data_IF_482909899595
#
_entry.id   IF_482909899595
#
_cell.length_a   1.000
_cell.length_b   1.000
_cell.length_c   1.000
_cell.angle_alpha   90.00
_cell.angle_beta   90.00
_cell.angle_gamma   90.00
#
_symmetry.space_group_name_H-M   'P 1'
#
loop_
_entity.id
_entity.type
_entity.pdbx_description
1 polymer ?
#
# COMPACT_ATOMS: atom_id res chain seq x y z
N UNK A 1 -68.38 -42.61 -11.91
CA UNK A 1 -68.79 -41.12 -11.53
C UNK A 1 -68.28 -39.88 -11.90
N UNK A 2 -68.35 -39.07 -12.93
CA UNK A 2 -67.35 -38.29 -13.28
C UNK A 2 -67.91 -36.72 -12.44
N UNK A 3 -67.20 -36.21 -11.49
CA UNK A 3 -67.80 -35.14 -10.63
C UNK A 3 -67.05 -33.89 -11.46
N UNK A 4 -67.68 -33.19 -12.21
CA UNK A 4 -67.40 -31.86 -12.84
C UNK A 4 -67.67 -30.91 -11.96
N UNK A 5 -66.65 -30.77 -11.07
CA UNK A 5 -66.91 -29.23 -10.27
C UNK A 5 -65.74 -28.13 -10.74
N UNK A 6 -66.03 -26.81 -10.75
CA UNK A 6 -65.81 -25.63 -11.72
C UNK A 6 -64.79 -25.54 -10.94
N UNK A 7 -64.14 -23.75 -11.65
CA UNK A 7 -63.05 -23.16 -11.23
C UNK A 7 -63.40 -22.19 -10.34
N UNK A 8 -62.94 -21.68 -9.44
CA UNK A 8 -62.69 -21.00 -8.11
C UNK A 8 -62.79 -19.27 -9.31
N UNK A 9 -63.65 -18.33 -8.42
CA UNK A 9 -63.77 -17.22 -8.72
C UNK A 9 -62.69 -16.37 -8.11
N UNK A 10 -61.61 -15.32 -9.17
CA UNK A 10 -60.73 -14.55 -9.15
C UNK A 10 -60.78 -12.97 -7.41
N UNK A 11 -59.65 -13.58 -7.16
CA UNK A 11 -59.72 -12.34 -5.65
C UNK A 11 -59.64 -10.82 -6.09
N UNK A 12 -60.10 -9.93 -5.74
CA UNK A 12 -60.11 -8.16 -6.29
C UNK A 12 -58.31 -7.88 -6.18
N UNK A 13 -58.05 -7.11 -7.06
CA UNK A 13 -57.12 -6.52 -6.74
C UNK A 13 -56.54 -5.09 -5.70
N UNK A 14 -55.56 -5.72 -5.07
CA UNK A 14 -54.99 -5.27 -4.03
C UNK A 14 -55.19 -3.75 -3.47
N UNK A 15 -56.00 -3.07 -2.68
CA UNK A 15 -55.94 -1.53 -2.20
C UNK A 15 -54.40 -1.23 -2.88
N UNK A 16 -54.21 -0.37 -3.19
CA UNK A 16 -52.44 0.23 -3.20
C UNK A 16 -52.07 1.11 -1.71
N UNK A 17 -51.50 0.48 -0.90
CA UNK A 17 -51.64 1.60 0.33
C UNK A 17 -50.70 2.78 0.02
N UNK A 18 -50.91 3.64 0.38
CA UNK A 18 -50.68 5.62 0.56
C UNK A 18 -48.95 5.07 0.93
N UNK A 19 -48.30 5.79 0.23
CA UNK A 19 -46.81 6.25 0.73
C UNK A 19 -46.81 6.64 2.33
N UNK A 20 -45.47 6.79 2.45
CA UNK A 20 -45.36 7.44 3.84
C UNK A 20 -44.76 8.52 3.72
N UNK A 21 -45.42 9.47 4.89
CA UNK A 21 -44.93 11.23 4.70
C UNK A 21 -44.12 11.49 4.63
N UNK A 22 -43.64 11.84 3.83
CA UNK A 22 -42.14 12.85 3.61
C UNK A 22 -41.59 13.74 5.24
N UNK A 23 -40.66 13.39 5.37
CA UNK A 23 -40.12 13.82 6.82
C UNK A 23 -39.87 15.49 6.70
N UNK A 24 -40.78 16.18 7.20
CA UNK A 24 -40.50 17.71 7.52
C UNK A 24 -39.33 17.87 7.51
N UNK A 25 -38.88 19.15 6.63
CA UNK A 25 -38.01 20.04 6.61
C UNK A 25 -37.60 20.74 8.11
N UNK A 26 -36.38 19.95 8.83
CA UNK A 26 -35.67 21.16 10.02
C UNK A 26 -34.87 21.49 9.46
N UNK A 27 -35.25 22.87 9.42
CA UNK A 27 -33.95 23.79 9.27
C UNK A 27 -32.72 23.71 10.60
N UNK A 28 -31.80 23.48 10.72
CA UNK A 28 -30.50 23.99 11.40
C UNK A 28 -28.93 23.47 10.82
N UNK A 29 -28.45 23.88 9.99
CA UNK A 29 -27.49 23.91 8.89
C UNK A 29 -26.33 23.16 10.46
N UNK A 30 -25.17 22.57 10.27
CA UNK A 30 -23.51 22.30 10.60
C UNK A 30 -23.37 20.96 9.88
N UNK A 31 -23.15 21.40 8.63
CA UNK A 31 -22.06 20.24 7.59
C UNK A 31 -21.94 18.60 8.52
N UNK A 32 -22.79 17.57 7.60
CA UNK A 32 -22.06 16.81 7.57
C UNK A 32 -21.01 16.75 6.32
N UNK A 33 -19.88 16.28 6.27
CA UNK A 33 -19.02 16.86 5.49
C UNK A 33 -19.16 15.28 4.98
N UNK A 34 -20.23 15.41 3.34
CA UNK A 34 -20.21 14.50 2.37
C UNK A 34 -18.63 14.24 1.49
N UNK A 35 -17.51 13.62 1.35
CA UNK A 35 -16.62 13.81 0.88
C UNK A 35 -17.56 12.81 -0.65
N UNK A 36 -18.00 13.50 -1.57
CA UNK A 36 -18.46 12.79 -2.78
C UNK A 36 -17.06 13.48 -3.58
N UNK A 37 -16.62 12.29 -3.94
CA UNK A 37 -15.59 12.75 -4.95
C UNK A 37 -16.12 12.16 -6.35
N UNK A 38 -16.77 13.15 -7.13
CA UNK A 38 -16.93 12.99 -8.27
C UNK A 38 -15.77 12.39 -9.28
N UNK A 39 -15.22 11.59 -9.39
CA UNK A 39 -14.06 11.93 -10.75
C UNK A 39 -14.80 11.91 -12.13
N UNK A 40 -15.23 13.00 -12.33
CA UNK A 40 -15.54 13.44 -13.95
C UNK A 40 -14.33 13.96 -14.02
N UNK A 41 -13.23 13.62 -15.16
CA UNK A 41 -12.25 13.90 -15.93
C UNK A 41 -13.24 14.58 -16.90
N UNK A 42 -12.88 16.40 -17.60
CA UNK A 42 -13.26 16.70 -18.92
C UNK A 42 -12.18 16.02 -19.55
N UNK A 43 -12.95 14.97 -20.68
CA UNK A 43 -11.94 15.19 -21.53
C UNK A 43 -12.63 16.04 -22.74
N UNK A 44 -11.21 16.47 -23.55
CA UNK A 44 -10.69 16.94 -24.45
C UNK A 44 -10.89 18.94 -24.44
N UNK A 45 -9.86 18.97 -24.65
CA UNK A 45 -9.00 20.27 -24.63
C UNK A 45 -7.55 20.10 -25.62
N UNK A 46 -7.15 19.54 -26.64
CA UNK A 46 -7.89 20.58 -27.80
C UNK A 46 -5.96 20.73 -28.50
N UNK A 47 -5.29 20.11 -29.27
CA UNK A 47 -4.28 20.51 -30.68
C UNK A 47 -4.31 22.11 -30.95
N UNK A 48 -3.73 22.85 -30.19
CA UNK A 48 -4.15 24.47 -31.16
C UNK A 48 -3.50 25.40 -30.99
N UNK A 49 -2.38 25.75 -31.35
CA UNK A 49 -1.36 26.61 -31.66
C UNK A 49 -1.91 28.45 -31.80
N UNK A 50 -1.34 29.47 -31.00
CA UNK A 50 -1.76 30.87 -30.71
C UNK A 50 -0.76 31.06 -30.52
N UNK A 51 0.13 31.79 -31.15
CA UNK A 51 1.22 32.75 -31.07
C UNK A 51 0.90 33.93 -29.72
N UNK A 52 2.03 34.42 -29.02
CA UNK A 52 2.23 35.27 -28.48
C UNK A 52 3.58 35.84 -28.44
N UNK A 53 4.38 37.11 -28.56
CA UNK A 53 5.75 37.21 -28.80
C UNK A 53 6.45 37.27 -28.26
N UNK A 54 6.97 36.70 -26.84
CA UNK A 54 7.72 37.24 -26.13
C UNK A 54 8.64 36.28 -25.69
N UNK A 55 9.70 36.08 -25.69
CA UNK A 55 10.79 34.78 -25.62
C UNK A 55 11.21 34.44 -23.95
N UNK A 56 11.17 33.37 -24.12
CA UNK A 56 11.70 32.75 -22.78
C UNK A 56 12.52 31.43 -23.40
N UNK A 57 13.57 31.46 -23.49
CA UNK A 57 14.21 30.06 -23.60
C UNK A 57 14.06 28.64 -23.38
N UNK A 58 13.05 27.86 -23.72
CA UNK A 58 13.45 26.32 -23.73
C UNK A 58 14.96 26.06 -23.51
N UNK A 59 15.73 26.64 -22.99
CA UNK A 59 17.28 25.76 -22.84
C UNK A 59 17.00 24.67 -21.82
N UNK A 60 17.33 23.92 -22.18
CA UNK A 60 17.90 22.83 -21.57
C UNK A 60 17.70 22.35 -19.93
N UNK A 61 16.78 20.97 -20.16
CA UNK A 61 16.48 20.18 -19.09
C UNK A 61 17.89 19.63 -18.60
N UNK A 62 18.22 20.42 -17.65
CA UNK A 62 19.60 19.85 -16.97
C UNK A 62 19.84 18.67 -16.83
N UNK A 63 21.29 18.33 -17.41
CA UNK A 63 21.56 17.10 -17.79
C UNK A 63 21.09 15.73 -17.05
N UNK A 64 20.48 14.74 -17.90
CA UNK A 64 20.31 13.22 -16.97
C UNK A 64 21.72 12.57 -16.09
N UNK A 65 22.60 13.20 -16.00
CA UNK A 65 23.86 13.05 -14.84
C UNK A 65 23.61 13.43 -13.64
N UNK A 66 22.83 14.36 -13.17
CA UNK A 66 22.39 14.94 -12.21
C UNK A 66 21.52 14.20 -11.52
N UNK A 67 20.93 13.37 -11.90
CA UNK A 67 19.31 12.44 -11.82
C UNK A 67 19.96 11.48 -11.41
N UNK A 68 21.21 11.02 -12.03
CA UNK A 68 21.90 9.49 -11.54
C UNK A 68 23.08 9.74 -10.65
N UNK A 69 23.34 10.99 -10.55
CA UNK A 69 24.62 11.35 -9.82
C UNK A 69 23.83 11.72 -8.20
N UNK A 70 22.76 11.91 -8.19
CA UNK A 70 21.33 12.21 -7.12
C UNK A 70 21.55 10.92 -6.46
N UNK A 71 21.25 9.93 -6.78
CA UNK A 71 20.94 8.69 -6.35
C UNK A 71 22.15 7.83 -5.63
N UNK A 72 23.19 7.94 -6.90
CA UNK A 72 24.38 7.12 -6.14
C UNK A 72 25.43 8.00 -4.82
N UNK A 73 24.94 9.02 -4.51
CA UNK A 73 25.19 10.21 -3.47
C UNK A 73 24.65 9.57 -2.54
N UNK A 74 23.09 9.05 -2.75
CA UNK A 74 22.47 8.92 -1.11
C UNK A 74 23.07 7.43 -0.38
N UNK A 75 23.42 6.68 -1.60
CA UNK A 75 24.30 5.58 -0.80
C UNK A 75 25.56 5.98 0.05
N UNK A 76 26.09 7.47 -0.14
CA UNK A 76 27.04 7.98 0.29
C UNK A 76 27.06 8.16 1.56
N UNK A 77 25.99 9.36 2.17
CA UNK A 77 25.11 9.10 3.45
C UNK A 77 25.53 8.34 4.41
N UNK A 78 25.15 7.32 4.06
CA UNK A 78 25.88 5.89 4.98
C UNK A 78 26.95 6.41 5.83
N UNK A 79 27.76 7.19 5.20
CA UNK A 79 29.16 7.22 5.65
C UNK A 79 29.92 7.96 5.97
N UNK A 80 28.65 8.84 6.46
CA UNK A 80 29.72 10.81 7.09
C UNK A 80 28.28 11.74 7.72
N UNK A 81 27.87 11.99 8.83
CA UNK A 81 26.86 12.70 9.21
C UNK A 81 27.27 14.13 8.51
N UNK A 82 25.78 14.91 8.90
CA UNK A 82 25.99 16.43 8.62
C UNK A 82 26.27 17.11 9.85
N UNK A 83 27.53 17.59 9.97
CA UNK A 83 28.11 18.45 10.82
C UNK A 83 26.97 19.81 11.10
N UNK A 84 27.18 20.14 12.48
CA UNK A 84 26.79 21.50 13.21
C UNK A 84 26.37 22.59 12.20
N UNK A 85 25.51 22.94 12.29
CA UNK A 85 25.01 24.68 11.64
C UNK A 85 24.25 24.99 12.98
N UNK A 86 25.01 26.11 13.82
CA UNK A 86 24.65 27.49 14.63
C UNK A 86 23.85 27.77 13.88
N UNK A 87 22.54 28.51 14.12
CA UNK A 87 21.72 29.64 14.14
C UNK A 87 20.92 29.74 15.71
N UNK A 88 21.47 30.91 16.29
CA UNK A 88 20.90 31.39 16.95
C UNK A 88 19.88 32.58 16.51
N UNK A 89 19.01 32.64 17.04
CA UNK A 89 17.81 33.64 16.77
C UNK A 89 16.94 33.86 17.67
N UNK A 90 17.02 34.47 18.41
CA UNK A 90 16.04 35.10 19.71
C UNK A 90 14.85 35.69 18.64
N UNK A 91 13.43 34.87 19.21
CA UNK A 91 12.56 35.89 19.10
C UNK A 91 11.28 35.58 19.95
N UNK A 92 11.13 35.93 20.85
CA UNK A 92 10.60 35.83 22.84
C UNK A 92 8.71 35.86 21.35
N UNK A 93 7.65 35.40 21.84
CA UNK A 93 6.67 35.34 21.83
C UNK A 93 5.87 34.55 22.63
N UNK A 94 5.07 35.24 23.66
CA UNK A 94 4.13 35.04 25.02
C UNK A 94 3.27 33.42 24.62
N UNK A 95 3.96 32.34 25.28
CA UNK A 95 2.93 31.68 26.15
C UNK A 95 2.70 31.11 27.57
N UNK A 96 1.93 31.16 28.46
CA UNK A 96 2.27 30.73 30.00
C UNK A 96 2.70 28.95 29.50
N UNK A 97 3.64 28.83 30.67
CA UNK A 97 3.97 27.69 30.79
C UNK A 97 2.99 26.94 30.78
N UNK A 98 2.95 25.34 29.87
CA UNK A 98 2.09 24.35 30.40
C UNK A 98 2.76 23.72 31.49
N UNK A 99 1.73 22.86 32.66
CA UNK A 99 2.55 21.67 33.57
C UNK A 99 3.38 20.66 32.65
N UNK A 100 4.92 20.43 33.63
CA UNK A 100 5.37 19.51 32.56
C UNK A 100 5.17 18.17 33.93
N UNK A 101 4.19 17.35 32.77
CA UNK A 101 4.20 16.39 33.41
C UNK A 101 5.57 15.01 33.69
N UNK A 102 6.13 14.83 34.45
CA UNK A 102 6.97 14.58 35.17
C UNK A 102 6.73 13.30 34.62
N UNK A 103 7.93 12.70 33.54
CA UNK A 103 8.03 11.23 32.92
C UNK A 103 8.40 10.68 33.70
N UNK A 104 7.74 9.59 35.18
CA UNK A 104 8.46 8.61 35.88
C UNK A 104 8.71 7.45 35.26
N UNK A 105 10.09 7.13 34.94
CA UNK A 105 10.40 6.22 34.00
C UNK A 105 10.86 4.81 35.21
N UNK A 106 9.70 3.99 35.56
CA UNK A 106 9.75 3.05 36.29
C UNK A 106 10.66 2.13 34.99
N UNK A 107 11.73 1.58 35.27
CA UNK A 107 12.23 0.32 34.69
C UNK A 107 11.41 -0.68 35.44
N UNK A 108 10.41 -0.87 35.43
CA UNK A 108 10.56 -2.67 35.90
C UNK A 108 10.77 -3.12 34.75
N UNK A 109 12.69 -3.77 34.86
CA UNK A 109 12.74 -4.64 33.88
C UNK A 109 12.63 -6.06 34.52
N UNK A 110 11.42 -6.09 33.69
CA UNK A 110 10.82 -7.73 32.95
C UNK A 110 10.69 -8.05 31.88
N UNK A 111 11.84 -8.19 31.74
CA UNK A 111 13.01 -8.36 30.19
C UNK A 111 12.80 -9.72 30.04
N UNK A 112 11.91 -10.97 30.69
CA UNK A 112 12.13 -12.22 30.18
C UNK A 112 12.86 -12.59 28.84
N UNK A 113 14.24 -12.23 29.15
CA UNK A 113 15.27 -12.20 28.48
C UNK A 113 15.37 -14.12 28.39
N UNK A 114 14.38 -14.74 26.61
CA UNK A 114 14.89 -15.73 26.37
C UNK A 114 16.32 -15.69 26.09
N UNK A 115 17.55 -16.22 26.82
CA UNK A 115 18.81 -16.52 26.04
C UNK A 115 18.56 -18.00 25.99
N UNK A 116 18.71 -18.65 24.83
CA UNK A 116 19.02 -20.18 24.96
C UNK A 116 20.17 -20.57 24.98
N UNK A 117 20.93 -20.44 26.38
CA UNK A 117 21.90 -20.56 26.83
C UNK A 117 22.78 -20.81 28.36
N UNK A 118 21.84 -20.77 29.42
CA UNK A 118 22.91 -21.29 30.35
C UNK A 118 21.69 -22.04 30.93
N UNK A 119 22.41 -22.92 31.96
CA UNK A 119 21.91 -23.81 33.36
C UNK A 119 20.83 -24.80 32.78
N UNK A 120 20.72 -25.80 33.31
CA UNK A 120 20.31 -27.27 33.06
C UNK A 120 19.34 -27.14 34.44
N UNK A 121 17.81 -27.94 33.67
CA UNK A 121 16.92 -28.30 34.45
C UNK A 121 15.88 -28.33 34.22
N UNK A 122 15.60 -29.72 33.75
CA UNK A 122 14.13 -30.11 33.62
C UNK A 122 13.25 -29.41 32.32
N UNK A 123 13.36 -30.12 31.06
CA UNK A 123 12.73 -29.85 29.46
C UNK A 123 11.31 -30.36 30.22
N UNK A 124 10.50 -31.00 31.21
CA UNK A 124 9.51 -30.55 31.84
C UNK A 124 9.04 -29.54 32.50
N UNK A 125 9.44 -28.58 33.03
CA UNK A 125 9.54 -27.39 33.71
C UNK A 125 9.07 -26.21 32.86
N UNK A 126 9.91 -25.99 32.07
CA UNK A 126 9.80 -25.42 31.00
C UNK A 126 8.29 -25.39 30.22
N UNK A 127 8.29 -26.32 29.61
CA UNK A 127 6.65 -26.88 28.88
C UNK A 127 5.35 -26.53 30.11
N UNK A 128 5.59 -26.90 31.64
CA UNK A 128 4.65 -26.41 32.38
C UNK A 128 4.31 -24.74 32.69
N UNK A 129 5.51 -24.16 32.62
CA UNK A 129 5.80 -22.58 32.84
C UNK A 129 4.94 -22.27 31.24
N UNK A 130 5.03 -22.38 30.45
CA UNK A 130 4.59 -21.98 29.16
C UNK A 130 2.94 -22.41 28.77
N UNK A 131 2.62 -23.47 29.31
CA UNK A 131 1.18 -23.88 29.63
C UNK A 131 0.62 -22.90 30.65
N UNK A 132 1.07 -22.96 31.33
CA UNK A 132 0.40 -21.83 32.75
C UNK A 132 0.74 -20.31 32.08
N UNK A 133 1.08 -19.83 31.59
CA UNK A 133 1.86 -18.42 31.15
C UNK A 133 0.48 -18.66 29.55
N UNK A 134 -0.33 -19.35 28.95
CA UNK A 134 -1.26 -19.73 28.04
C UNK A 134 -2.50 -19.68 28.37
N UNK A 135 -2.76 -20.28 29.83
CA UNK A 135 -3.72 -20.21 30.39
C UNK A 135 -3.88 -18.56 31.10
N UNK A 136 -2.58 -18.21 31.64
CA UNK A 136 -3.07 -16.89 32.42
C UNK A 136 -3.15 -15.75 31.33
N UNK A 137 -3.02 -16.19 30.18
CA UNK A 137 -3.56 -15.24 28.48
C UNK A 137 -4.53 -15.84 28.32
N UNK A 138 -5.43 -16.97 29.07
CA UNK A 138 -6.63 -17.14 28.75
C UNK A 138 -8.08 -16.52 29.27
N UNK A 139 -8.43 -15.69 28.34
CA UNK A 139 -9.83 -14.84 29.68
C UNK A 139 -10.74 -15.86 30.28
N UNK A 140 -11.13 -15.04 31.65
CA UNK A 140 -11.79 -16.14 32.87
C UNK A 140 -13.20 -16.54 31.40
N UNK A 141 -13.38 -17.89 32.28
CA UNK A 141 -14.39 -18.74 31.84
C UNK A 141 -15.98 -18.35 31.60
N UNK A 142 -16.88 -18.59 31.03
CA UNK A 142 -18.49 -17.93 30.77
C UNK A 142 -18.56 -18.11 32.50
N UNK A 143 -18.46 -19.25 32.92
CA UNK A 143 -19.05 -19.64 34.37
C UNK A 143 -18.30 -18.60 35.36
N UNK A 144 -17.04 -18.79 35.53
CA UNK A 144 -16.20 -17.50 36.17
C UNK A 144 -16.56 -16.14 36.19
N UNK A 145 -17.05 -15.89 34.99
CA UNK A 145 -17.91 -14.04 34.79
C UNK A 145 -19.03 -14.20 34.94
N UNK A 146 -20.10 -15.52 35.25
CA UNK A 146 -21.47 -15.25 36.03
C UNK A 146 -21.06 -15.28 37.45
N UNK A 147 -20.47 -15.93 37.83
CA UNK A 147 -20.11 -15.87 39.24
C UNK A 147 -19.65 -14.52 39.61
N UNK A 148 -18.64 -14.00 38.46
CA UNK A 148 -17.77 -12.60 39.27
C UNK A 148 -19.17 -11.17 39.05
N UNK A 149 -20.39 -11.37 38.09
CA UNK A 149 -21.17 -10.75 37.67
C UNK A 149 -22.46 -10.58 38.81
N UNK A 150 -22.77 -12.24 39.69
CA UNK A 150 -22.92 -11.96 40.50
C UNK A 150 -22.83 -10.71 42.06
N UNK A 151 -21.14 -10.67 42.18
CA UNK A 151 -20.35 -10.23 43.21
C UNK A 151 -20.55 -8.86 42.37
N UNK A 152 -19.92 -8.46 41.59
CA UNK A 152 -19.45 -7.04 40.71
C UNK A 152 -20.36 -6.92 39.54
N UNK A 153 -21.36 -6.66 39.25
CA UNK A 153 -21.58 -6.54 38.02
C UNK A 153 -21.01 -5.59 36.84
N UNK A 154 -20.33 -4.52 37.51
CA UNK A 154 -19.51 -3.34 36.73
C UNK A 154 -18.19 -4.11 36.50
N UNK A 155 -17.56 -4.41 37.13
CA UNK A 155 -16.66 -5.31 36.93
C UNK A 155 -16.87 -6.26 35.72
N UNK A 156 -17.60 -7.45 35.54
CA UNK A 156 -17.97 -8.54 34.78
C UNK A 156 -18.30 -8.00 33.76
N UNK A 157 -18.71 -6.83 33.41
CA UNK A 157 -19.34 -6.04 32.23
C UNK A 157 -17.89 -5.52 31.40
N UNK A 158 -17.23 -4.79 32.10
CA UNK A 158 -15.82 -4.36 31.48
C UNK A 158 -15.03 -5.48 31.14
N UNK A 159 -14.85 -6.82 31.69
CA UNK A 159 -13.91 -7.39 30.84
C UNK A 159 -14.82 -7.82 29.84
N UNK A 160 -15.74 -8.13 29.89
CA UNK A 160 -16.48 -8.80 28.23
C UNK A 160 -16.67 -7.21 27.17
N UNK A 161 -16.71 -6.53 27.62
CA UNK A 161 -16.17 -5.03 26.92
C UNK A 161 -14.64 -5.42 26.27
N UNK A 162 -13.72 -5.37 26.99
CA UNK A 162 -12.33 -5.65 26.86
C UNK A 162 -11.86 -7.21 26.11
N UNK A 163 -12.67 -8.04 26.05
CA UNK A 163 -12.91 -8.85 25.93
C UNK A 163 -13.68 -8.49 24.15
N UNK A 164 -14.01 -8.05 23.66
CA UNK A 164 -14.54 -8.17 22.52
C UNK A 164 -14.15 -6.90 21.88
N UNK A 165 -13.36 -5.94 22.39
CA UNK A 165 -12.32 -5.23 21.75
C UNK A 165 -11.02 -5.40 21.83
N UNK A 166 -10.28 -6.45 22.42
CA UNK A 166 -9.23 -7.35 22.19
C UNK A 166 -9.66 -8.11 20.92
N UNK A 167 -10.03 -8.61 21.06
CA UNK A 167 -10.86 -9.86 19.95
C UNK A 167 -10.37 -8.49 18.62
N UNK A 168 -11.88 -7.85 18.70
CA UNK A 168 -11.47 -6.69 16.95
C UNK A 168 -10.31 -6.59 17.01
N UNK A 169 -9.09 -6.28 17.70
CA UNK A 169 -7.99 -5.25 17.60
C UNK A 169 -7.07 -6.41 16.98
N UNK A 170 -7.15 -8.37 17.55
CA UNK A 170 -6.64 -9.17 17.13
C UNK A 170 -7.29 -9.45 15.41
N UNK A 171 -8.25 -9.34 15.64
CA UNK A 171 -8.27 -9.46 14.18
C UNK A 171 -8.40 -8.64 12.95
N UNK A 172 -7.90 -7.06 13.14
CA UNK A 172 -7.60 -6.29 12.61
C UNK A 172 -6.19 -6.47 12.27
N UNK A 173 -5.27 -6.56 13.39
CA UNK A 173 -3.99 -6.78 13.30
C UNK A 173 -3.76 -8.37 12.30
N UNK A 174 -4.22 -9.50 12.62
CA UNK A 174 -4.31 -10.54 12.14
C UNK A 174 -4.68 -10.20 9.99
N UNK A 175 -5.84 -9.48 9.89
CA UNK A 175 -6.13 -9.00 8.72
C UNK A 175 -4.94 -8.57 8.21
N UNK A 176 -4.46 -7.49 8.75
CA UNK A 176 -3.35 -6.67 8.23
C UNK A 176 -2.11 -7.37 8.09
N UNK A 177 -1.59 -8.76 8.54
CA UNK A 177 -0.48 -9.05 8.49
C UNK A 177 -0.70 -10.29 7.26
N UNK A 178 -2.11 -10.70 7.56
CA UNK A 178 -2.43 -11.56 5.64
C UNK A 178 -1.96 -10.37 4.42
N UNK A 179 -2.74 -9.09 4.91
CA UNK A 179 -2.79 -8.50 3.61
C UNK A 179 -1.14 -8.07 2.85
N UNK A 180 -0.28 -7.62 4.18
CA UNK A 180 1.11 -7.71 3.73
C UNK A 180 1.87 -9.08 3.29
N UNK A 181 1.59 -9.86 3.92
CA UNK A 181 1.94 -11.11 2.81
C UNK A 181 1.54 -11.39 1.93
N UNK A 182 -0.02 -11.41 1.28
CA UNK A 182 -0.20 -11.09 -0.01
C UNK A 182 1.14 -9.97 -0.81
N UNK A 183 0.97 -9.24 -0.34
CA UNK A 183 1.17 -7.75 -1.19
C UNK A 183 2.91 -8.12 -0.82
N UNK A 184 3.52 -8.77 -0.32
CA UNK A 184 4.87 -8.93 -0.38
C UNK A 184 5.19 -9.97 -1.87
N UNK A 185 3.95 -11.83 -1.86
CA UNK A 185 3.73 -12.50 -2.90
C UNK A 185 3.38 -11.63 -4.41
N UNK A 186 2.68 -10.57 -4.52
CA UNK A 186 2.33 -10.12 -5.55
C UNK A 186 3.56 -9.01 -5.96
N UNK A 187 4.43 -8.25 -5.25
CA UNK A 187 5.33 -7.48 -5.69
C UNK A 187 6.47 -8.71 -5.87
N UNK A 188 6.53 -10.03 -5.39
CA UNK A 188 7.85 -10.70 -5.66
C UNK A 188 7.29 -11.03 -7.05
N UNK A 189 6.60 -11.77 -7.34
CA UNK A 189 5.44 -11.92 -8.88
C UNK A 189 5.62 -11.34 -9.75
N UNK A 190 5.48 -10.08 -9.45
CA UNK A 190 5.55 -8.83 -10.33
C UNK A 190 7.44 -8.52 -10.70
N UNK A 191 8.15 -8.40 -9.73
CA UNK A 191 9.42 -8.27 -9.72
C UNK A 191 10.09 -9.67 -10.91
N UNK A 192 9.47 -10.78 -10.78
CA UNK A 192 9.64 -11.85 -11.82
C UNK A 192 9.20 -11.75 -12.84
N UNK A 193 7.77 -11.05 -13.04
CA UNK A 193 7.89 -10.88 -14.30
C UNK A 193 8.26 -9.91 -14.91
N UNK A 194 8.49 -8.67 -14.46
CA UNK A 194 9.44 -7.67 -15.05
C UNK A 194 10.90 -8.53 -15.82
N UNK A 195 11.82 -8.88 -14.88
CA UNK A 195 12.62 -9.97 -15.36
C UNK A 195 12.90 -10.19 -15.95
N UNK A 196 11.82 -11.19 -16.34
CA UNK A 196 11.68 -12.17 -17.28
C UNK A 196 10.97 -11.06 -18.92
N UNK A 197 10.84 -9.88 -18.94
CA UNK A 197 9.79 -9.36 -20.10
C UNK A 197 11.33 -8.36 -19.93
N UNK A 198 12.37 -8.33 -19.23
CA UNK A 198 13.84 -7.50 -19.86
C UNK A 198 14.44 -8.21 -20.25
N UNK A 199 15.07 -9.81 -19.71
CA UNK A 199 15.29 -10.21 -20.16
C UNK A 199 14.98 -11.07 -21.60
N UNK A 200 13.83 -10.60 -22.23
CA UNK A 200 13.17 -11.35 -23.34
C UNK A 200 13.70 -9.94 -24.28
N UNK A 201 13.34 -8.61 -23.89
CA UNK A 201 13.92 -7.67 -24.47
C UNK A 201 15.19 -7.33 -24.72
N UNK A 202 16.16 -7.99 -23.80
CA UNK A 202 17.38 -7.95 -24.08
C UNK A 202 17.87 -8.71 -25.48
N UNK A 203 16.82 -9.58 -25.02
CA UNK A 203 17.76 -11.20 -26.29
C UNK A 203 16.95 -10.29 -27.82
N UNK A 204 15.92 -10.03 -27.69
CA UNK A 204 15.17 -9.41 -29.11
C UNK A 204 16.40 -8.36 -29.48
N UNK A 205 16.82 -7.56 -28.69
CA UNK A 205 17.61 -6.15 -29.10
C UNK A 205 18.82 -6.75 -29.10
N UNK A 206 19.72 -7.84 -28.80
CA UNK A 206 20.67 -8.35 -29.18
C UNK A 206 20.73 -9.00 -30.73
N UNK A 207 19.38 -9.50 -30.85
CA UNK A 207 19.70 -10.10 -31.85
C UNK A 207 19.33 -9.46 -33.16
N UNK A 208 18.24 -8.54 -33.30
CA UNK A 208 18.43 -7.44 -33.95
C UNK A 208 19.29 -6.61 -34.63
N UNK A 209 19.97 -6.24 -33.40
CA UNK A 209 21.60 -5.71 -33.34
C UNK A 209 22.48 -6.37 -34.59
N UNK A 210 22.62 -7.70 -34.28
CA UNK A 210 23.35 -8.81 -35.21
C UNK A 210 22.82 -8.74 -35.97
N UNK A 211 21.25 -8.84 -36.83
CA UNK A 211 20.96 -8.56 -37.72
C UNK A 211 20.99 -7.45 -38.75
N UNK A 212 21.04 -6.25 -38.21
CA UNK A 212 21.22 -4.95 -39.00
C UNK A 212 22.92 -4.86 -38.88
N UNK A 213 23.49 -5.70 -37.83
CA UNK A 213 25.23 -5.89 -38.74
C UNK A 213 25.55 -6.66 -39.56
N UNK A 214 24.64 -7.60 -39.73
CA UNK A 214 24.76 -8.72 -40.82
C UNK A 214 24.28 -7.92 -42.29
N UNK A 215 23.30 -7.10 -41.90
CA UNK A 215 22.57 -6.88 -43.58
C UNK A 215 23.73 -5.55 -43.66
N UNK A 216 24.43 -4.59 -42.73
CA UNK A 216 25.47 -3.59 -42.67
C UNK A 216 26.54 -4.55 -44.03
N UNK A 217 27.11 -5.42 -43.58
CA UNK A 217 28.14 -6.50 -44.24
C UNK A 217 27.34 -6.99 -45.50
N UNK A 218 26.58 -6.88 -45.41
CA UNK A 218 25.89 -7.37 -46.77
C UNK A 218 25.98 -6.31 -47.99
N UNK A 219 25.41 -5.24 -47.21
CA UNK A 219 25.31 -3.89 -47.77
C UNK A 219 26.60 -3.62 -48.37
N UNK A 220 27.47 -3.44 -47.58
CA UNK A 220 29.11 -2.90 -48.05
C UNK A 220 29.60 -4.05 -49.18
N UNK A 221 29.36 -5.18 -49.05
CA UNK A 221 30.29 -6.28 -50.01
C UNK A 221 29.04 -6.15 -51.42
N UNK A 222 28.22 -5.56 -50.91
CA UNK A 222 27.22 -5.28 -52.41
C UNK A 222 27.74 -4.17 -53.20
N UNK A 223 28.06 -2.78 -52.46
CA UNK A 223 28.46 -1.67 -53.06
C UNK A 223 30.13 -1.41 -53.29
N UNK A 224 30.94 -2.45 -52.86
CA UNK A 224 31.80 -2.96 -53.25
C UNK A 224 31.95 -3.74 -54.51
N UNK A 225 31.63 -4.81 -55.15
CA UNK A 225 30.90 -5.22 -56.09
C UNK A 225 30.00 -4.37 -57.35
N UNK A 226 29.54 -3.37 -57.16
CA UNK A 226 29.11 -2.56 -57.93
C UNK A 226 30.15 -1.54 -58.28
N UNK A 227 30.75 -0.78 -57.73
CA UNK A 227 32.13 0.19 -57.97
C UNK A 227 33.18 -0.97 -58.64
N UNK A 228 33.28 -2.31 -58.75
CA UNK A 228 34.21 -2.76 -59.33
C UNK A 228 33.74 -3.42 -61.08
N UNK A 229 32.44 -3.03 -60.51
CA UNK A 229 31.86 -3.60 -62.07
C UNK A 229 31.57 -2.26 -63.08
N UNK A 230 31.74 -1.13 -62.36
CA UNK A 230 31.87 0.29 -62.59
C UNK A 230 33.32 0.45 -63.67
N UNK A 231 33.99 0.54 -62.47
CA UNK A 231 35.49 0.55 -63.26
C UNK A 231 35.61 -0.32 -64.38
N UNK A 232 34.99 -1.60 -64.19
CA UNK A 232 35.26 -2.50 -65.43
C UNK A 232 34.99 -2.04 -66.64
N UNK A 233 33.83 -1.52 -66.62
CA UNK A 233 32.68 -0.94 -67.57
C UNK A 233 33.71 0.26 -68.07
N UNK A 234 33.81 0.93 -67.38
CA UNK A 234 34.49 2.36 -67.95
C UNK A 234 36.09 1.73 -68.46
N UNK A 235 36.71 0.78 -68.11
CA UNK A 235 37.94 0.59 -68.94
C UNK A 235 38.05 -0.46 -70.00
N UNK A 236 36.78 -0.49 -70.64
CA UNK A 236 36.63 -1.26 -71.55
C UNK A 236 36.27 -0.53 -72.84
N UNK A 237 36.07 0.73 -72.86
CA UNK A 237 35.57 1.84 -73.49
C UNK A 237 36.87 3.08 -73.71
#
# INVERSE_FOLDING_TARGET
MQQQQQPEPADPPGRAFPPPPAPAARGAHHRRARSEVAFRLPDDLGLGGGGGPDGDGFDEIGSEDDLFSTFMDIEKISSSGPSDRDRDRAAETSSPPRPKHRHSSSVDGSGLFFSPGVGGGTGKDAAASLAEVMEAKKAMSPEQLAELAAIDPKRAKRILANRQSAARSKERKARYITELERKVQTLQTEATTLSAQLTLFQRDTTGLSAENAELKIRLQAMEQQAQLRDVSCNMKQ
#
